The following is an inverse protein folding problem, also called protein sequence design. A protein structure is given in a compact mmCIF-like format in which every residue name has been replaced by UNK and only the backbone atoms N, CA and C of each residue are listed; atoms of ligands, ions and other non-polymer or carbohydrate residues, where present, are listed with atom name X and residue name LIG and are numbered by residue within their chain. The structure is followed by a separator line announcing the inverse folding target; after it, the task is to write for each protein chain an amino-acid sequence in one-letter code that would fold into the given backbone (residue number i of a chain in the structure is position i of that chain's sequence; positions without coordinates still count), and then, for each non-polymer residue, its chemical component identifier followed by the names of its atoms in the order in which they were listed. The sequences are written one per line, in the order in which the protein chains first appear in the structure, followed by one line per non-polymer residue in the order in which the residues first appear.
data_IF_301421899202
#
_entry.id   IF_301421899202
#
_cell.length_a   1.000
_cell.length_b   1.000
_cell.length_c   1.000
_cell.angle_alpha   90.00
_cell.angle_beta   90.00
_cell.angle_gamma   90.00
#
_symmetry.space_group_name_H-M   'P 1'
#
loop_
_entity.id
_entity.type
_entity.pdbx_description
1 polymer ?
#
# COMPACT_ATOMS: atom_id res chain seq x y z
N UNK A 1 7.70 19.20 -16.49
CA UNK A 1 9.14 18.01 -17.10
C UNK A 1 8.36 16.90 -16.29
N UNK A 2 7.96 15.70 -17.47
CA UNK A 2 7.78 14.46 -16.85
C UNK A 2 8.57 13.57 -15.75
N UNK A 3 8.39 13.28 -14.95
CA UNK A 3 9.41 12.49 -13.82
C UNK A 3 8.99 11.18 -13.46
N UNK A 4 9.95 10.14 -13.95
CA UNK A 4 9.27 9.16 -13.89
C UNK A 4 9.13 8.58 -12.26
N UNK A 5 8.14 8.15 -12.00
CA UNK A 5 7.60 7.29 -10.61
C UNK A 5 7.57 6.46 -10.39
N UNK A 6 8.02 5.50 -9.34
CA UNK A 6 8.21 4.04 -8.78
C UNK A 6 6.62 4.27 -7.89
N UNK A 7 6.22 3.18 -8.07
CA UNK A 7 5.16 2.90 -7.14
C UNK A 7 5.56 1.18 -6.21
N UNK A 8 5.03 0.76 -5.18
CA UNK A 8 4.74 -0.10 -4.48
C UNK A 8 3.92 -0.85 -3.81
N UNK A 9 2.85 -1.26 -4.10
CA UNK A 9 1.77 -1.61 -3.25
C UNK A 9 1.94 -2.75 -2.50
N UNK A 10 2.01 -3.42 -1.06
CA UNK A 10 2.63 -4.27 -0.13
C UNK A 10 1.99 -4.58 0.69
N UNK A 11 1.89 -5.91 1.27
CA UNK A 11 1.17 -6.48 2.13
C UNK A 11 1.73 -6.87 3.06
N UNK A 12 2.38 -7.11 4.03
CA UNK A 12 3.10 -8.15 4.75
C UNK A 12 2.82 -9.21 5.97
N UNK A 13 2.98 -10.52 5.66
CA UNK A 13 2.68 -11.32 7.25
C UNK A 13 3.30 -10.43 8.22
N UNK A 14 4.41 -9.71 8.37
CA UNK A 14 5.25 -9.10 10.03
C UNK A 14 4.48 -8.06 10.41
N UNK A 15 3.80 -6.81 9.13
CA UNK A 15 3.66 -5.77 9.14
C UNK A 15 2.02 -6.11 9.44
N UNK A 16 1.43 -6.54 8.97
CA UNK A 16 -0.70 -7.10 8.89
C UNK A 16 -0.86 -6.93 10.28
N UNK A 17 -1.73 -6.45 10.89
CA UNK A 17 -2.42 -6.91 12.30
C UNK A 17 -3.25 -7.59 12.13
N UNK A 18 -3.92 -8.07 10.82
CA UNK A 18 -5.07 -8.92 10.61
C UNK A 18 -4.12 -10.73 10.29
N UNK A 19 -5.06 -11.02 11.21
CA UNK A 19 -4.53 -13.01 11.34
C UNK A 19 -5.28 -13.46 9.57
N UNK A 20 -6.36 -13.04 8.65
CA UNK A 20 -6.88 -13.06 7.67
C UNK A 20 -5.97 -13.06 6.91
N UNK A 21 -5.56 -11.66 6.56
CA UNK A 21 -4.40 -11.33 5.60
C UNK A 21 -3.47 -12.23 5.54
N UNK A 22 -2.55 -12.24 7.12
CA UNK A 22 -1.79 -13.24 7.11
C UNK A 22 -2.08 -14.81 6.18
N UNK A 23 -2.69 -15.16 6.95
CA UNK A 23 -3.11 -16.45 6.02
C UNK A 23 -3.82 -16.64 4.34
N UNK A 24 -3.91 -15.67 4.22
CA UNK A 24 -4.12 -14.79 2.55
C UNK A 24 -3.07 -15.44 1.86
N UNK A 25 -2.39 -14.51 2.46
CA UNK A 25 -0.96 -14.16 2.01
C UNK A 25 -0.11 -15.64 1.48
N UNK A 26 0.68 -16.47 2.86
CA UNK A 26 0.72 -17.28 3.24
C UNK A 26 0.43 -19.01 2.26
N UNK A 27 -1.21 -18.49 2.32
CA UNK A 27 -1.72 -19.76 0.98
C UNK A 27 -1.58 -19.32 -0.59
N UNK A 28 -1.66 -17.99 -0.63
CA UNK A 28 -1.38 -17.66 -2.24
C UNK A 28 0.52 -18.06 -2.44
N UNK A 29 1.53 -17.70 -1.51
CA UNK A 29 2.72 -18.01 -1.39
C UNK A 29 2.70 -19.68 -2.26
N UNK A 30 2.18 -20.58 -1.20
CA UNK A 30 1.82 -22.03 -1.33
C UNK A 30 1.48 -22.51 -3.01
N UNK A 31 0.51 -21.93 -2.81
CA UNK A 31 0.16 -22.12 -4.35
C UNK A 31 0.74 -21.49 -5.63
N UNK A 32 1.79 -20.40 -5.38
CA UNK A 32 2.63 -19.73 -6.62
C UNK A 32 1.53 -18.98 -7.81
N UNK A 33 0.84 -18.13 -6.44
CA UNK A 33 0.09 -17.16 -7.65
C UNK A 33 1.04 -15.96 -7.55
N UNK A 34 0.74 -15.15 -8.76
CA UNK A 34 1.47 -14.40 -8.82
C UNK A 34 1.59 -12.82 -7.86
N UNK A 35 2.32 -12.41 -7.93
CA UNK A 35 2.66 -10.93 -6.85
C UNK A 35 2.41 -11.81 -5.31
N UNK A 36 2.41 -12.90 -5.12
CA UNK A 36 3.13 -13.79 -3.62
C UNK A 36 4.33 -13.91 -3.55
N UNK A 37 4.98 -13.17 -2.58
CA UNK A 37 6.64 -13.80 -2.77
C UNK A 37 7.03 -13.98 -1.40
N UNK A 38 8.62 -14.22 -0.86
CA UNK A 38 9.15 -13.91 0.33
C UNK A 38 10.03 -13.35 -0.03
N UNK A 39 10.66 -12.41 0.74
CA UNK A 39 11.61 -11.42 0.33
C UNK A 39 12.64 -11.51 1.75
N UNK A 40 13.62 -11.29 1.03
CA UNK A 40 14.85 -11.71 1.68
C UNK A 40 15.25 -10.38 3.26
N UNK A 41 14.52 -9.84 3.35
CA UNK A 41 14.90 -8.53 4.26
C UNK A 41 12.90 -8.60 5.09
N UNK A 42 13.12 -7.41 6.07
CA UNK A 42 12.48 -7.56 7.17
C UNK A 42 10.78 -7.71 6.47
N UNK A 43 10.90 -7.95 5.93
CA UNK A 43 8.99 -7.75 5.30
C UNK A 43 8.81 -9.58 4.98
N UNK A 44 9.75 -10.41 4.69
CA UNK A 44 8.97 -11.62 4.68
C UNK A 44 8.21 -12.15 3.55
N UNK A 45 7.00 -12.93 4.00
CA UNK A 45 5.94 -13.46 3.03
C UNK A 45 5.43 -12.47 2.59
N UNK A 46 4.96 -12.07 1.49
CA UNK A 46 4.10 -10.97 1.05
C UNK A 46 3.63 -10.57 -0.31
N UNK A 47 2.34 -10.31 -0.54
CA UNK A 47 2.00 -9.21 -1.60
C UNK A 47 2.23 -8.03 -2.01
N UNK A 48 3.20 -8.09 -3.32
CA UNK A 48 3.75 -6.93 -3.42
C UNK A 48 3.44 -6.73 -5.09
N UNK A 49 3.11 -5.68 -5.62
CA UNK A 49 3.49 -5.30 -7.05
C UNK A 49 3.99 -3.67 -7.05
N UNK A 50 4.57 -4.13 -8.27
CA UNK A 50 5.26 -2.29 -8.68
C UNK A 50 4.91 -1.70 -9.74
N UNK A 51 4.65 -0.63 -9.63
CA UNK A 51 4.63 0.20 -11.01
C UNK A 51 5.36 1.23 -10.79
N UNK A 52 5.38 1.14 -12.76
CA UNK A 52 6.46 2.53 -13.04
C UNK A 52 5.52 3.38 -13.70
N UNK A 53 5.22 4.47 -13.62
CA UNK A 53 4.59 5.90 -14.37
C UNK A 53 5.96 6.82 -14.79
N UNK A 54 5.48 7.75 -15.85
CA UNK A 54 5.64 8.83 -16.47
C UNK A 54 4.34 10.07 -15.66
N UNK A 55 4.68 10.60 -14.40
CA UNK A 55 3.74 11.68 -14.06
C UNK A 55 4.21 13.12 -14.27
N UNK A 56 3.36 14.20 -14.67
CA UNK A 56 3.46 15.55 -14.62
C UNK A 56 3.03 15.63 -13.24
N UNK A 57 3.09 16.63 -12.97
CA UNK A 57 3.20 17.56 -11.45
C UNK A 57 1.44 17.77 -11.34
N UNK A 58 0.40 17.49 -12.71
CA UNK A 58 -0.91 17.76 -12.39
C UNK A 58 -1.69 16.76 -12.25
N UNK A 59 -0.96 15.38 -12.51
CA UNK A 59 -1.64 14.04 -12.73
C UNK A 59 -2.32 13.55 -11.32
N UNK A 60 -3.12 13.37 -10.82
CA UNK A 60 -3.70 12.57 -9.89
C UNK A 60 -3.11 11.46 -9.39
N UNK A 61 -2.65 10.84 -8.18
CA UNK A 61 -2.65 9.42 -7.91
C UNK A 61 -3.33 8.66 -6.87
N UNK A 62 -5.07 9.18 -7.57
CA UNK A 62 -6.06 8.43 -7.45
C UNK A 62 -6.08 6.84 -7.81
N UNK A 63 -5.32 6.94 -9.23
CA UNK A 63 -4.89 5.19 -10.13
C UNK A 63 -4.97 4.19 -8.76
N UNK A 64 -4.17 4.85 -7.78
CA UNK A 64 -3.19 3.81 -6.80
C UNK A 64 -3.88 3.02 -5.63
N UNK A 65 -4.95 4.24 -5.75
CA UNK A 65 -6.26 3.69 -4.62
C UNK A 65 -6.83 2.59 -4.80
N UNK A 66 -7.49 3.13 -6.57
CA UNK A 66 -8.44 2.12 -7.13
C UNK A 66 -7.75 0.64 -7.28
N UNK A 67 -6.56 1.15 -7.85
CA UNK A 67 -5.88 -0.66 -7.80
C UNK A 67 -5.47 -1.44 -6.47
N UNK A 68 -5.50 -0.82 -5.32
CA UNK A 68 -5.47 -0.85 -4.27
C UNK A 68 -6.94 -2.06 -3.63
N UNK A 69 -8.05 -1.21 -4.31
CA UNK A 69 -9.20 -1.71 -4.12
C UNK A 69 -9.79 -3.22 -5.15
N UNK A 70 -8.58 -2.83 -5.87
CA UNK A 70 -8.99 -4.26 -6.92
C UNK A 70 -8.41 -5.24 -6.69
N UNK A 71 -7.39 -5.30 -5.74
CA UNK A 71 -6.54 -6.43 -5.36
C UNK A 71 -7.48 -6.54 -4.11
N UNK A 72 -7.65 -5.52 -3.28
CA UNK A 72 -8.36 -6.56 -2.31
C UNK A 72 -9.56 -7.02 -2.58
N UNK A 73 -10.32 -6.90 -3.63
CA UNK A 73 -11.85 -7.26 -4.07
C UNK A 73 -11.07 -8.76 -4.75
N UNK A 74 -10.49 -8.95 -5.25
CA UNK A 74 -9.55 -10.16 -5.98
C UNK A 74 -8.61 -10.81 -5.10
N UNK A 75 -8.48 -10.17 -4.16
CA UNK A 75 -7.49 -11.81 -2.67
C UNK A 75 -7.90 -11.80 -1.66
N UNK A 76 -9.26 -10.42 -1.12
CA UNK A 76 -9.61 -10.30 0.12
C UNK A 76 -8.87 -9.68 0.89
N UNK A 77 -7.52 -9.40 0.47
CA UNK A 77 -6.11 -8.76 1.41
C UNK A 77 -7.27 -6.77 2.47
N UNK A 78 -7.17 -6.90 3.19
CA UNK A 78 -7.49 -5.25 3.66
C UNK A 78 -6.48 -4.77 4.40
N UNK A 79 -5.15 -4.97 4.44
CA UNK A 79 -4.31 -4.22 4.91
C UNK A 79 -3.13 -3.82 4.09
N UNK A 80 -2.96 -2.96 3.90
CA UNK A 80 -1.60 -2.44 2.30
C UNK A 80 -0.85 -1.40 2.56
N UNK A 81 0.14 -1.23 2.11
CA UNK A 81 1.25 -0.16 2.25
C UNK A 81 1.57 0.24 0.66
N UNK A 82 0.97 1.62 0.93
CA UNK A 82 1.68 2.26 -0.60
C UNK A 82 3.36 3.05 -0.19
N UNK A 83 4.07 2.68 -1.47
CA UNK A 83 5.31 3.57 -1.23
C UNK A 83 5.35 3.65 -2.81
N UNK A 84 6.41 5.45 -2.63
CA UNK A 84 6.79 5.69 -3.69
C UNK A 84 8.16 6.08 -3.84
N UNK A 85 8.92 6.37 -4.81
CA UNK A 85 10.11 7.48 -5.03
C UNK A 85 10.24 7.90 -6.66
N UNK A 86 10.68 9.02 -6.47
CA UNK A 86 11.00 9.35 -7.85
C UNK A 86 12.55 9.01 -8.29
N UNK A 87 12.18 8.76 -9.99
CA UNK A 87 13.91 8.56 -10.65
C UNK A 87 14.84 9.04 -10.38
N UNK A 88 15.94 7.73 -10.17
CA UNK A 88 17.44 8.21 -9.65
C UNK A 88 17.19 8.10 -8.10
N UNK A 89 16.40 8.11 -7.43
CA UNK A 89 16.32 7.38 -5.84
C UNK A 89 16.61 6.23 -5.89
N UNK A 90 17.59 5.96 -5.06
CA UNK A 90 17.96 4.29 -4.99
C UNK A 90 16.95 3.71 -3.77
N UNK A 91 15.92 4.24 -2.78
CA UNK A 91 15.42 4.02 -2.13
C UNK A 91 13.57 4.47 -2.32
N UNK A 92 12.88 3.41 -1.79
CA UNK A 92 11.34 4.21 -1.54
C UNK A 92 11.65 5.44 -0.41
N UNK A 93 11.26 6.37 -0.65
CA UNK A 93 11.09 8.01 -0.34
C UNK A 93 9.61 8.25 0.62
N UNK A 94 8.88 7.68 0.38
CA UNK A 94 7.26 8.17 0.57
C UNK A 94 6.42 7.22 0.54
N UNK A 95 6.02 7.03 1.78
CA UNK A 95 5.17 5.78 2.08
C UNK A 95 4.48 5.78 3.26
N UNK A 96 2.84 5.06 3.09
CA UNK A 96 1.81 5.16 4.24
C UNK A 96 0.82 3.77 4.01
N UNK A 97 0.28 3.13 5.40
CA UNK A 97 -0.39 2.19 5.21
C UNK A 97 -2.11 2.83 5.01
N UNK A 98 -2.74 1.88 4.35
CA UNK A 98 -3.96 1.76 4.50
C UNK A 98 -4.46 0.65 4.83
N UNK A 99 -6.08 1.15 5.31
CA UNK A 99 -6.68 -0.27 6.04
C UNK A 99 -8.46 -0.21 5.09
N UNK A 100 -8.66 -1.03 4.43
CA UNK A 100 -9.95 -0.91 3.90
C UNK A 100 -10.95 -1.61 4.63
N UNK A 101 -11.89 -1.30 5.36
CA UNK A 101 -13.34 -1.42 6.08
C UNK A 101 -14.90 -1.45 5.08
N UNK A 102 -15.28 -1.90 5.83
CA UNK A 102 -17.09 -2.01 4.74
C UNK A 102 -16.99 -3.48 4.41
N UNK A 103 -17.99 -3.22 3.53
CA UNK A 103 -17.45 -4.27 2.54
C UNK A 103 -16.93 -3.87 1.18
N UNK A 104 -16.43 -5.24 0.48
CA UNK A 104 -16.02 -5.23 -0.77
C UNK A 104 -16.70 -4.78 -2.19
N UNK A 105 -18.15 -4.66 -1.97
CA UNK A 105 -18.81 -3.86 -2.57
C UNK A 105 -18.75 -2.49 -2.56
N UNK A 106 -18.73 -2.03 -1.14
CA UNK A 106 -18.39 -0.35 -1.06
C UNK A 106 -17.21 -0.40 0.00
N UNK A 107 -15.99 -0.34 -0.14
CA UNK A 107 -14.98 -0.24 0.52
C UNK A 107 -14.90 0.67 0.72
N UNK A 108 -14.40 1.34 1.96
CA UNK A 108 -13.89 2.68 2.76
C UNK A 108 -12.57 2.40 3.10
N UNK A 109 -11.70 3.23 2.33
CA UNK A 109 -10.23 3.75 2.50
C UNK A 109 -10.45 3.89 3.94
N UNK A 110 -9.29 3.75 4.93
CA UNK A 110 -8.42 4.71 5.50
C UNK A 110 -7.42 4.91 5.75
N UNK A 111 -6.59 5.99 5.74
CA UNK A 111 -5.06 5.49 5.85
C UNK A 111 -4.63 6.50 7.42
N UNK A 112 -3.60 5.22 7.70
CA UNK A 112 -3.23 4.36 8.62
C UNK A 112 -1.62 4.78 8.99
N UNK A 113 -0.37 5.01 8.42
CA UNK A 113 0.20 5.21 9.03
C UNK A 113 1.17 5.80 7.95
N UNK A 114 1.91 6.75 8.65
CA UNK A 114 2.72 7.16 7.64
C UNK A 114 4.40 7.05 7.79
N UNK A 115 4.97 6.42 7.07
CA UNK A 115 6.22 5.64 7.48
C UNK A 115 7.55 6.42 6.96
N UNK A 116 7.11 7.16 5.76
CA UNK A 116 8.00 8.22 5.48
C UNK A 116 7.76 9.36 4.64
N UNK A 117 7.77 10.45 4.66
CA UNK A 117 7.29 11.52 4.32
C UNK A 117 5.93 12.32 4.87
N UNK A 118 5.07 12.85 3.55
CA UNK A 118 3.47 12.92 4.67
C UNK A 118 2.79 12.37 3.22
N UNK A 119 1.18 12.53 3.78
CA UNK A 119 0.00 12.32 2.92
C UNK A 119 0.60 13.31 1.69
N UNK A 120 0.44 14.10 2.38
CA UNK A 120 0.42 15.74 1.07
C UNK A 120 2.07 15.56 0.26
N UNK A 121 2.64 14.63 0.48
CA UNK A 121 3.15 14.27 -0.75
C UNK A 121 3.13 13.83 -2.25
N UNK A 122 1.56 12.84 -1.79
CA UNK A 122 0.79 12.51 -2.65
C UNK A 122 -0.33 13.81 -3.27
N UNK A 123 -0.32 13.23 -4.17
CA UNK A 123 -1.69 14.15 -5.07
C UNK A 123 -2.93 13.07 -5.11
N UNK A 124 -3.48 13.09 -4.30
CA UNK A 124 -4.30 12.16 -3.86
C UNK A 124 -5.71 12.84 -3.36
N UNK A 125 -6.86 12.84 -4.43
CA UNK A 125 -8.26 13.71 -3.92
C UNK A 125 -9.27 12.78 -3.44
N UNK A 126 -8.85 11.96 -3.19
CA UNK A 126 -9.99 11.09 -3.03
C UNK A 126 -11.06 11.67 -1.97
N UNK A 127 -12.47 11.47 -2.93
CA UNK A 127 -13.31 11.81 -2.31
C UNK A 127 -14.53 10.62 -2.20
N UNK A 128 -13.98 9.60 -2.03
CA UNK A 128 -15.24 8.19 -2.16
C UNK A 128 -14.80 7.08 -0.93
N UNK A 129 -14.74 7.67 0.60
CA UNK A 129 -15.22 7.69 1.82
C UNK A 129 -14.24 8.57 2.72
N UNK A 130 -14.78 8.28 4.36
CA UNK A 130 -13.81 9.28 5.39
C UNK A 130 -12.60 9.13 4.80
N UNK A 131 -11.85 10.09 5.05
CA UNK A 131 -10.27 10.46 5.03
C UNK A 131 -10.36 10.46 6.63
N UNK A 132 -10.30 9.46 7.44
CA UNK A 132 -9.82 9.69 9.09
C UNK A 132 -8.62 9.17 9.00
N UNK A 133 -7.49 10.66 9.12
CA UNK A 133 -6.56 10.20 9.92
C UNK A 133 -6.29 9.55 11.38
N UNK A 134 -5.63 8.35 11.25
CA UNK A 134 -5.92 7.56 12.79
C UNK A 134 -4.13 7.76 12.78
N UNK A 135 -3.27 8.88 13.41
CA UNK A 135 -2.24 9.08 13.76
C UNK A 135 -1.64 8.25 14.82
N UNK A 136 -1.32 6.72 14.56
CA UNK A 136 -1.54 5.98 15.44
C UNK A 136 0.30 6.11 15.83
N UNK A 137 0.44 6.88 17.32
CA UNK A 137 2.36 6.84 17.58
C UNK A 137 2.52 5.75 18.20
N UNK A 138 3.48 4.96 17.82
CA UNK A 138 4.09 3.80 18.75
C UNK A 138 5.48 4.29 19.13
N UNK A 139 5.27 4.76 20.43
CA UNK A 139 6.15 5.19 21.34
C UNK A 139 7.49 3.92 21.67
N UNK A 140 8.50 4.23 20.35
CA UNK A 140 9.43 3.58 20.61
C UNK A 140 10.06 2.80 22.34
N UNK A 141 9.37 1.82 22.89
CA UNK A 141 10.30 1.57 23.95
C UNK A 141 11.27 1.80 23.70
N UNK A 142 12.26 2.44 24.01
CA UNK A 142 13.99 2.67 24.82
C UNK A 142 14.11 1.34 25.42
#
# INVERSE_FOLDING_TARGET
MEKKVYYSIVSSTRFSRNEENRSIIEENIKKGENHFLIRNDDYGECFEVDFEKNMTEEENENWILETVIDFAKKYRITEFELWKKQEGNPTYDKGFGIVIEGSMENPILKFKEVYSGSLDDWNITWGKGKQTYEKIYFKLAL
#
